data_IF_813516800573
#
_entry.id   IF_813516800573
#
_cell.length_a   1.000
_cell.length_b   1.000
_cell.length_c   1.000
_cell.angle_alpha   90.00
_cell.angle_beta   90.00
_cell.angle_gamma   90.00
#
_symmetry.space_group_name_H-M   'P 1'
#
loop_
_entity.id
_entity.type
_entity.pdbx_description
1 polymer ?
#
# COMPACT_ATOMS: atom_id res chain seq x y z
N UNK A 1 55.19 -45.51 15.10
CA UNK A 1 56.20 -45.62 15.48
C UNK A 1 56.90 -44.56 14.45
N UNK A 2 57.39 -43.32 14.67
CA UNK A 2 57.89 -42.46 13.89
C UNK A 2 57.79 -40.94 13.83
N UNK A 3 58.86 -40.26 14.97
CA UNK A 3 58.76 -38.64 14.50
C UNK A 3 57.95 -37.25 14.21
N UNK A 4 57.89 -36.91 15.34
CA UNK A 4 57.71 -35.49 14.99
C UNK A 4 58.82 -34.51 13.99
N UNK A 5 58.56 -33.78 12.79
CA UNK A 5 58.27 -32.61 13.23
C UNK A 5 58.32 -31.32 11.63
N UNK A 6 57.40 -30.35 12.09
CA UNK A 6 57.24 -28.87 11.71
C UNK A 6 56.12 -28.24 10.48
N UNK A 7 54.91 -27.79 11.15
CA UNK A 7 54.81 -26.61 10.10
C UNK A 7 53.90 -27.03 9.56
N UNK A 8 52.30 -26.16 8.84
CA UNK A 8 51.50 -25.59 8.38
C UNK A 8 50.11 -25.16 8.31
N UNK A 9 49.83 -24.63 9.73
CA UNK A 9 48.36 -24.75 9.53
C UNK A 9 47.55 -23.83 8.65
N UNK A 10 47.20 -24.40 7.88
CA UNK A 10 45.99 -23.80 6.91
C UNK A 10 44.66 -24.69 6.95
N UNK A 11 43.71 -24.29 7.84
CA UNK A 11 42.39 -24.62 7.61
C UNK A 11 41.37 -23.72 7.94
N UNK A 12 41.27 -23.43 6.74
CA UNK A 12 39.61 -22.76 6.47
C UNK A 12 38.50 -23.16 7.30
N UNK A 13 37.74 -22.12 7.54
CA UNK A 13 36.25 -22.46 8.57
C UNK A 13 35.89 -20.92 8.28
N UNK A 14 34.32 -21.36 8.25
CA UNK A 14 33.54 -20.03 7.61
C UNK A 14 33.40 -19.00 9.05
N UNK A 15 32.68 -17.70 8.27
CA UNK A 15 31.50 -17.07 9.32
C UNK A 15 31.00 -17.85 9.90
N UNK A 16 30.65 -16.93 11.28
CA UNK A 16 29.90 -15.60 11.14
C UNK A 16 30.21 -14.71 11.95
N UNK A 17 30.52 -13.22 11.42
CA UNK A 17 30.45 -11.93 12.62
C UNK A 17 29.53 -11.54 13.08
N UNK A 18 29.21 -11.85 13.50
CA UNK A 18 28.13 -10.67 15.06
C UNK A 18 28.96 -9.86 14.60
N UNK A 19 27.72 -8.56 13.77
CA UNK A 19 28.02 -6.92 14.25
C UNK A 19 26.74 -6.19 14.89
N UNK A 20 27.89 -6.06 16.24
CA UNK A 20 27.13 -4.99 16.97
C UNK A 20 26.77 -3.47 16.55
N UNK A 21 25.62 -2.90 17.01
CA UNK A 21 24.61 -1.94 16.95
C UNK A 21 25.98 -0.41 17.01
N UNK A 22 26.37 -0.04 16.45
CA UNK A 22 27.69 1.30 16.36
C UNK A 22 27.94 1.62 15.26
N UNK A 23 27.62 1.87 14.38
CA UNK A 23 27.42 2.90 13.06
C UNK A 23 26.68 3.26 12.57
N UNK A 24 25.57 4.48 13.02
CA UNK A 24 24.93 4.64 12.44
C UNK A 24 24.58 5.99 12.65
N UNK A 25 25.45 6.56 13.32
CA UNK A 25 26.23 7.88 14.02
C UNK A 25 27.29 8.47 13.35
N UNK A 26 28.18 7.86 12.44
CA UNK A 26 29.57 8.95 11.63
C UNK A 26 29.24 8.80 10.79
N UNK A 27 27.99 7.99 9.81
CA UNK A 27 27.32 8.36 8.37
C UNK A 27 26.71 10.04 7.98
N UNK A 28 26.49 10.33 9.30
CA UNK A 28 25.51 11.62 9.55
C UNK A 28 26.93 12.92 9.19
N UNK A 29 27.90 12.89 9.85
CA UNK A 29 28.63 14.16 9.63
C UNK A 29 29.33 14.01 8.23
N UNK A 30 29.40 13.37 7.64
CA UNK A 30 30.05 13.49 6.28
C UNK A 30 29.54 13.98 4.90
N UNK A 31 27.86 13.45 5.21
CA UNK A 31 27.07 13.88 4.18
C UNK A 31 26.34 14.99 4.71
N UNK A 32 26.63 16.00 5.36
CA UNK A 32 25.65 17.39 5.50
C UNK A 32 26.96 18.56 5.58
N UNK A 33 27.98 18.30 4.97
CA UNK A 33 29.12 19.30 4.77
C UNK A 33 28.57 19.43 3.18
N UNK A 34 27.95 18.53 2.28
CA UNK A 34 28.23 18.77 0.78
C UNK A 34 27.19 19.89 0.18
N UNK A 35 25.50 19.58 0.79
CA UNK A 35 24.78 21.08 0.86
C UNK A 35 25.04 21.94 0.86
N UNK A 36 26.29 22.24 2.22
CA UNK A 36 25.85 23.82 2.76
C UNK A 36 26.47 24.46 1.33
N UNK A 37 27.77 24.17 0.54
CA UNK A 37 28.43 25.25 0.12
C UNK A 37 28.15 25.17 -1.29
N UNK A 38 27.29 24.68 -1.82
CA UNK A 38 26.79 25.33 -3.31
C UNK A 38 27.62 24.74 -4.68
N UNK A 39 28.53 23.91 -4.51
CA UNK A 39 29.38 23.51 -5.33
C UNK A 39 28.41 22.72 -6.42
N UNK A 40 28.48 22.67 -7.97
CA UNK A 40 27.69 21.67 -8.29
C UNK A 40 28.66 20.46 -8.86
N UNK A 41 27.28 19.62 -8.23
CA UNK A 41 27.56 17.75 -8.37
C UNK A 41 27.99 17.62 -9.71
N UNK A 42 29.04 16.97 -10.21
CA UNK A 42 29.53 16.51 -11.61
C UNK A 42 28.93 14.96 -11.34
N UNK A 43 28.07 14.84 -12.11
CA UNK A 43 27.58 13.40 -12.26
C UNK A 43 28.24 13.19 -13.04
N UNK A 44 29.31 12.02 -12.86
CA UNK A 44 30.41 11.02 -13.89
C UNK A 44 29.71 9.74 -14.09
N UNK A 45 28.75 9.97 -15.73
CA UNK A 45 28.31 8.53 -16.27
C UNK A 45 29.51 8.25 -16.51
N UNK A 46 29.79 6.88 -16.64
CA UNK A 46 30.72 5.63 -16.84
C UNK A 46 29.92 5.18 -18.39
N UNK A 47 30.47 6.05 -19.51
CA UNK A 47 30.57 5.11 -20.84
C UNK A 47 30.82 4.09 -21.29
N UNK A 48 30.01 2.61 -21.28
CA UNK A 48 30.55 2.28 -22.11
C UNK A 48 31.36 2.05 -23.55
N UNK A 49 32.07 1.51 -24.41
CA UNK A 49 32.69 1.86 -25.66
C UNK A 49 32.13 1.35 -26.34
N UNK A 50 31.00 1.48 -27.61
CA UNK A 50 30.66 0.74 -28.86
C UNK A 50 30.58 1.31 -29.90
N UNK A 51 31.09 1.74 -31.32
CA UNK A 51 30.46 1.97 -32.31
C UNK A 51 30.66 3.48 -33.13
N UNK A 52 31.24 3.72 -33.36
CA UNK A 52 31.21 3.91 -35.29
C UNK A 52 30.64 5.33 -35.55
N UNK A 53 31.42 6.10 -36.11
CA UNK A 53 31.12 7.25 -36.51
C UNK A 53 30.65 7.73 -37.95
N UNK A 54 28.83 7.81 -38.53
CA UNK A 54 28.92 8.03 -39.61
C UNK A 54 28.48 9.87 -39.78
N UNK A 55 29.10 10.38 -40.09
CA UNK A 55 28.47 12.00 -40.45
C UNK A 55 27.55 11.66 -41.99
N UNK A 56 26.84 12.65 -41.44
CA UNK A 56 25.64 12.85 -42.54
C UNK A 56 25.63 14.47 -42.65
N UNK A 57 25.45 15.14 -43.77
CA UNK A 57 25.51 16.44 -44.02
C UNK A 57 24.22 17.25 -43.69
N UNK A 58 24.16 17.67 -43.21
CA UNK A 58 22.81 18.87 -43.27
C UNK A 58 22.73 19.95 -43.93
N UNK A 59 21.59 19.76 -45.15
CA UNK A 59 21.46 20.77 -46.32
C UNK A 59 20.67 22.13 -45.10
N UNK A 60 21.18 23.57 -46.22
CA UNK A 60 20.50 24.45 -45.56
C UNK A 60 18.81 24.66 -45.57
N UNK A 61 18.38 25.06 -44.24
CA UNK A 61 17.15 25.48 -44.37
C UNK A 61 16.43 27.14 -44.49
N UNK A 62 15.61 27.02 -45.77
CA UNK A 62 15.17 28.08 -46.34
C UNK A 62 14.54 29.14 -45.08
N UNK A 63 14.71 30.26 -44.96
CA UNK A 63 13.79 31.26 -44.14
C UNK A 63 12.59 31.47 -45.04
N UNK A 64 11.65 31.10 -44.16
CA UNK A 64 10.31 32.28 -45.42
C UNK A 64 9.94 32.93 -43.74
N UNK A 65 9.78 34.20 -44.57
CA UNK A 65 9.25 35.31 -43.91
C UNK A 65 7.63 35.21 -43.17
N UNK A 66 7.16 35.82 -42.51
CA UNK A 66 5.43 35.57 -41.84
C UNK A 66 5.02 36.96 -42.79
N UNK A 67 3.98 37.25 -42.89
CA UNK A 67 3.33 38.02 -43.11
C UNK A 67 2.47 39.29 -42.47
N UNK A 68 2.68 40.24 -42.71
CA UNK A 68 1.73 41.10 -41.60
C UNK A 68 0.25 40.89 -41.22
N UNK A 69 -0.03 41.52 -40.03
CA UNK A 69 -1.50 40.75 -39.52
C UNK A 69 -2.19 41.65 -40.01
N UNK A 70 -3.14 40.97 -41.07
CA UNK A 70 -4.78 41.25 -40.94
C UNK A 70 -5.91 40.72 -40.93
N UNK A 71 -7.03 41.89 -40.31
CA UNK A 71 -7.47 41.23 -39.43
C UNK A 71 -8.60 39.79 -39.65
N UNK A 72 -8.69 38.99 -38.77
CA UNK A 72 -9.39 37.41 -39.16
C UNK A 72 -10.99 38.07 -38.54
N UNK A 73 -12.07 37.81 -39.62
CA UNK A 73 -13.46 37.95 -39.58
C UNK A 73 -14.25 36.84 -38.13
N UNK A 74 -14.98 37.77 -37.33
CA UNK A 74 -15.02 37.19 -36.12
C UNK A 74 -16.16 35.74 -36.63
N UNK A 75 -15.61 34.42 -35.86
CA UNK A 75 -15.86 33.37 -36.15
C UNK A 75 -17.86 33.68 -35.80
N UNK A 76 -18.97 33.04 -36.46
CA UNK A 76 -20.39 33.33 -35.53
C UNK A 76 -20.12 32.27 -34.46
N UNK A 77 -21.03 32.83 -33.75
CA UNK A 77 -21.53 32.77 -32.35
C UNK A 77 -22.60 31.30 -32.71
N UNK A 78 -21.57 29.83 -31.78
CA UNK A 78 -22.48 29.00 -32.35
C UNK A 78 -24.04 29.10 -31.38
N UNK A 79 -24.44 28.49 -33.06
CA UNK A 79 -25.98 28.26 -32.53
C UNK A 79 -26.37 27.25 -31.91
N UNK A 80 -27.20 27.07 -30.69
CA UNK A 80 -27.61 26.25 -29.95
C UNK A 80 -28.74 25.41 -30.76
N UNK A 81 -28.05 24.45 -31.51
CA UNK A 81 -28.58 23.28 -31.77
C UNK A 81 -29.84 22.50 -30.76
N UNK A 82 -30.82 21.87 -31.21
CA UNK A 82 -31.83 20.92 -30.05
C UNK A 82 -30.59 19.63 -29.69
N UNK A 83 -30.23 19.23 -28.50
CA UNK A 83 -29.70 18.39 -28.50
C UNK A 83 -30.73 17.34 -28.40
N UNK A 84 -30.00 16.51 -29.40
CA UNK A 84 -31.03 14.96 -30.02
C UNK A 84 -31.01 14.19 -28.72
N UNK A 85 -31.98 13.27 -28.78
CA UNK A 85 -31.98 12.60 -27.28
C UNK A 85 -30.83 11.51 -27.54
N UNK A 86 -30.50 11.11 -26.64
CA UNK A 86 -29.48 10.14 -26.86
C UNK A 86 -30.26 8.33 -26.88
N UNK A 87 -29.38 8.07 -28.13
CA UNK A 87 -29.81 6.84 -29.06
C UNK A 87 -29.28 5.68 -28.01
N UNK A 88 -31.06 4.85 -27.58
CA UNK A 88 -30.68 3.82 -26.41
C UNK A 88 -29.42 2.95 -26.56
N UNK A 89 -29.28 2.78 -27.73
CA UNK A 89 -28.76 1.42 -27.80
C UNK A 89 -27.08 1.64 -27.78
N UNK A 90 -26.65 2.94 -27.33
CA UNK A 90 -25.41 3.61 -27.32
C UNK A 90 -25.11 3.51 -25.81
N UNK A 91 -25.87 2.94 -25.01
CA UNK A 91 -25.33 2.96 -23.61
C UNK A 91 -23.84 1.79 -23.44
N UNK A 92 -22.80 2.14 -22.73
CA UNK A 92 -21.50 1.84 -22.73
C UNK A 92 -21.90 0.29 -22.02
N UNK A 93 -21.67 -0.43 -22.46
CA UNK A 93 -21.81 -2.31 -21.64
C UNK A 93 -20.92 -1.80 -20.53
N UNK A 94 -21.35 -2.45 -19.43
CA UNK A 94 -21.25 -2.60 -18.16
C UNK A 94 -19.77 -3.09 -18.30
N UNK A 95 -18.55 -2.62 -17.71
CA UNK A 95 -17.51 -3.19 -17.81
C UNK A 95 -17.63 -4.86 -17.28
N UNK A 96 -16.71 -5.55 -17.53
CA UNK A 96 -16.43 -7.27 -17.25
C UNK A 96 -16.41 -7.61 -15.81
N UNK A 97 -15.91 -6.48 -15.11
CA UNK A 97 -15.96 -6.66 -13.89
C UNK A 97 -17.42 -7.10 -13.06
N UNK A 98 -18.43 -6.40 -13.47
CA UNK A 98 -19.63 -6.42 -13.32
C UNK A 98 -20.04 -7.26 -13.68
N UNK A 99 -20.00 -8.14 -14.80
CA UNK A 99 -20.83 -9.21 -14.95
C UNK A 99 -20.36 -10.50 -14.18
N UNK A 100 -19.38 -10.68 -14.05
CA UNK A 100 -18.77 -11.70 -13.55
C UNK A 100 -19.08 -11.96 -12.17
N UNK A 101 -20.01 -12.59 -11.82
CA UNK A 101 -20.29 -13.13 -10.41
C UNK A 101 -20.05 -13.97 -9.85
N UNK A 102 -19.94 -14.47 -8.35
CA UNK A 102 -19.04 -15.80 -8.18
C UNK A 102 -20.44 -16.96 -8.16
N UNK A 103 -20.99 -18.11 -8.51
CA UNK A 103 -21.78 -19.17 -8.71
C UNK A 103 -22.11 -18.86 -7.09
N UNK A 104 -23.70 -19.63 -6.95
CA UNK A 104 -24.19 -20.44 -5.40
C UNK A 104 -23.88 -21.54 -5.03
N UNK A 105 -23.42 -22.35 -6.25
CA UNK A 105 -23.69 -23.91 -6.70
C UNK A 105 -22.44 -24.42 -6.30
N UNK A 106 -21.69 -25.40 -6.13
CA UNK A 106 -20.27 -26.21 -6.02
C UNK A 106 -20.47 -26.60 -6.99
N UNK A 107 -19.56 -26.86 -8.01
CA UNK A 107 -19.48 -27.46 -9.29
C UNK A 107 -18.23 -28.34 -9.00
N UNK A 108 -17.60 -28.36 -8.73
CA UNK A 108 -16.34 -29.63 -8.90
C UNK A 108 -16.62 -30.68 -7.26
N UNK A 109 -16.83 -31.32 -7.94
CA UNK A 109 -17.11 -32.29 -6.52
C UNK A 109 -16.05 -33.41 -6.03
N UNK A 110 -15.06 -33.31 -6.84
CA UNK A 110 -13.75 -33.89 -6.78
C UNK A 110 -12.95 -33.03 -5.54
N UNK A 111 -12.42 -32.08 -6.02
CA UNK A 111 -11.97 -31.01 -5.31
C UNK A 111 -12.43 -30.55 -3.55
N UNK A 112 -14.18 -30.31 -4.47
CA UNK A 112 -14.69 -30.40 -2.56
C UNK A 112 -14.66 -31.31 -1.13
N UNK A 113 -14.49 -32.52 -1.99
CA UNK A 113 -14.45 -34.30 -1.27
C UNK A 113 -12.73 -33.85 -0.67
N UNK A 114 -11.82 -33.34 -2.28
CA UNK A 114 -10.04 -33.43 -1.18
C UNK A 114 -10.17 -32.42 0.03
N UNK A 115 -11.24 -31.30 -0.44
CA UNK A 115 -10.96 -30.22 0.52
C UNK A 115 -11.69 -29.76 1.92
N UNK A 116 -12.71 -31.23 1.60
CA UNK A 116 -13.38 -31.77 3.13
C UNK A 116 -12.65 -32.40 3.97
N UNK A 117 -11.78 -33.27 3.15
CA UNK A 117 -10.47 -34.12 3.36
C UNK A 117 -9.41 -33.51 4.14
N UNK A 118 -8.91 -32.78 3.46
CA UNK A 118 -8.00 -31.99 4.44
C UNK A 118 -8.22 -31.24 5.64
N UNK A 119 -9.53 -30.59 5.13
CA UNK A 119 -10.57 -29.82 6.65
C UNK A 119 -10.55 -30.94 7.70
N UNK A 120 -10.58 -32.14 7.47
CA UNK A 120 -10.66 -32.99 8.56
C UNK A 120 -12.06 -32.79 9.47
N UNK A 121 -11.60 -33.14 11.01
CA UNK A 121 -12.27 -32.72 11.67
C UNK A 121 -12.84 -31.03 12.35
N UNK A 122 -11.66 -30.40 11.76
CA UNK A 122 -12.03 -29.06 11.95
C UNK A 122 -12.80 -28.02 10.99
N UNK A 123 -13.30 -28.42 10.47
CA UNK A 123 -14.55 -28.10 9.46
C UNK A 123 -15.02 -26.31 10.12
N UNK A 124 -15.49 -26.62 11.12
CA UNK A 124 -16.25 -25.74 12.08
C UNK A 124 -15.39 -24.33 12.01
N UNK A 125 -13.97 -24.49 12.23
CA UNK A 125 -13.01 -23.33 12.00
C UNK A 125 -12.60 -22.91 10.87
N UNK A 126 -12.81 -23.30 10.14
CA UNK A 126 -12.73 -22.74 8.61
C UNK A 126 -13.44 -22.34 7.78
N UNK A 127 -13.52 -21.44 6.74
CA UNK A 127 -14.10 -21.20 5.55
C UNK A 127 -13.24 -20.98 4.46
N UNK A 128 -13.46 -21.84 3.62
CA UNK A 128 -12.90 -21.55 2.36
C UNK A 128 -13.99 -21.50 1.05
N UNK A 129 -13.48 -20.72 0.18
CA UNK A 129 -13.77 -20.21 -1.35
C UNK A 129 -12.79 -20.63 -2.02
N UNK A 130 -12.97 -21.77 -3.50
CA UNK A 130 -12.26 -21.48 -4.56
C UNK A 130 -13.37 -21.07 -5.55
N UNK A 131 -12.88 -20.43 -6.61
CA UNK A 131 -13.33 -20.19 -7.93
C UNK A 131 -12.52 -19.78 -8.91
N UNK A 132 -13.08 -19.91 -10.33
CA UNK A 132 -12.56 -19.83 -11.69
C UNK A 132 -12.31 -18.40 -12.21
N UNK A 133 -11.77 -18.11 -13.31
CA UNK A 133 -11.90 -16.44 -13.44
C UNK A 133 -13.27 -16.17 -14.13
N UNK A 134 -14.72 -16.98 -14.44
CA UNK A 134 -15.35 -16.95 -14.42
C UNK A 134 -16.53 -17.07 -13.58
N UNK A 135 -16.10 -17.04 -12.32
CA UNK A 135 -16.81 -17.02 -11.06
C UNK A 135 -17.50 -18.32 -10.82
N UNK A 136 -17.33 -18.98 -11.56
CA UNK A 136 -17.59 -20.57 -11.55
C UNK A 136 -17.07 -21.02 -9.83
N UNK A 137 -18.26 -21.44 -8.98
CA UNK A 137 -18.01 -21.76 -7.72
C UNK A 137 -17.61 -23.30 -7.69
N UNK A 138 -16.18 -23.34 -7.34
CA UNK A 138 -15.82 -24.67 -7.63
C UNK A 138 -15.45 -25.99 -5.87
N UNK A 139 -15.19 -24.98 -5.19
CA UNK A 139 -15.31 -25.83 -4.00
C UNK A 139 -15.76 -24.22 -2.64
N UNK A 140 -16.76 -24.47 -1.28
CA UNK A 140 -17.02 -23.55 -0.53
C UNK A 140 -17.17 -25.00 0.33
N UNK A 141 -16.86 -23.81 1.46
CA UNK A 141 -16.99 -24.61 3.09
C UNK A 141 -17.21 -23.40 3.75
N UNK A 142 -18.17 -23.13 4.45
CA UNK A 142 -19.12 -22.17 5.66
C UNK A 142 -18.29 -21.00 4.55
N UNK A 143 -18.61 -20.65 3.46
CA UNK A 143 -17.69 -19.67 2.45
C UNK A 143 -19.26 -18.14 2.96
N UNK A 144 -19.97 -18.29 3.72
CA UNK A 144 -20.90 -17.24 3.77
C UNK A 144 -20.35 -16.87 5.33
N UNK A 145 -19.87 -17.68 6.12
CA UNK A 145 -19.83 -17.49 7.59
C UNK A 145 -18.42 -16.30 8.21
N UNK A 146 -19.15 -14.96 8.79
CA UNK A 146 -18.17 -14.12 9.17
C UNK A 146 -17.10 -14.41 10.04
N UNK A 147 -16.39 -14.02 9.59
CA UNK A 147 -14.87 -14.79 10.54
C UNK A 147 -14.06 -13.21 10.43
N UNK A 148 -13.04 -13.60 11.79
CA UNK A 148 -11.99 -12.34 11.70
C UNK A 148 -10.94 -12.74 10.39
N UNK A 149 -10.42 -11.76 9.26
CA UNK A 149 -9.93 -11.88 8.45
C UNK A 149 -8.78 -11.70 8.71
N UNK A 150 -7.99 -11.20 10.35
CA UNK A 150 -6.58 -10.59 10.30
C UNK A 150 -6.07 -9.63 8.79
N UNK A 151 -5.16 -9.82 8.57
CA UNK A 151 -4.88 -8.92 7.35
C UNK A 151 -4.91 -9.38 6.00
N UNK A 152 -6.03 -10.19 6.01
CA UNK A 152 -6.52 -10.12 4.69
C UNK A 152 -7.40 -8.82 4.90
N UNK A 153 -7.99 -7.95 5.69
CA UNK A 153 -8.76 -6.93 5.41
C UNK A 153 -7.92 -5.72 4.35
N UNK A 154 -6.29 -5.82 4.43
CA UNK A 154 -5.83 -4.75 3.34
C UNK A 154 -6.13 -5.30 2.05
N UNK A 155 -6.73 -6.20 1.82
CA UNK A 155 -7.38 -6.51 0.30
C UNK A 155 -8.51 -5.49 0.63
N UNK A 156 -9.35 -5.14 1.15
CA UNK A 156 -10.48 -4.24 0.67
C UNK A 156 -9.35 -3.41 1.10
N UNK A 157 -8.84 -2.16 1.78
CA UNK A 157 -8.22 -1.34 1.88
C UNK A 157 -7.73 -0.57 1.05
N UNK A 158 -7.11 -1.56 0.18
CA UNK A 158 -6.09 -1.14 -0.88
C UNK A 158 -7.03 -1.03 -1.87
N UNK A 159 -7.69 -2.71 -2.21
CA UNK A 159 -9.11 -1.90 -3.36
C UNK A 159 -9.54 -0.86 -3.64
N UNK A 160 -10.58 -0.34 -2.25
CA UNK A 160 -11.05 0.85 -2.31
C UNK A 160 -9.80 1.84 -2.72
N UNK A 161 -8.51 2.07 -2.18
CA UNK A 161 -7.71 3.29 -2.83
C UNK A 161 -7.46 3.65 -4.30
N UNK A 162 -6.94 1.80 -4.13
CA UNK A 162 -6.23 1.97 -6.21
C UNK A 162 -7.78 2.48 -7.33
N UNK A 163 -9.17 2.07 -6.48
CA UNK A 163 -10.23 2.15 -7.28
C UNK A 163 -10.74 3.38 -7.25
N UNK A 164 -10.48 4.18 -6.43
CA UNK A 164 -10.81 5.95 -6.25
C UNK A 164 -9.74 6.82 -6.68
N UNK A 165 -8.50 6.31 -6.56
CA UNK A 165 -7.27 7.09 -6.67
C UNK A 165 -6.17 6.90 -7.30
N UNK A 166 -6.67 5.90 -8.09
CA UNK A 166 -5.79 5.14 -8.98
C UNK A 166 -3.77 4.77 -8.49
N UNK A 167 -3.10 4.45 -9.94
CA UNK A 167 -1.95 3.55 -9.01
C UNK A 167 -1.06 4.67 -8.84
N UNK A 168 -0.87 5.73 -9.50
CA UNK A 168 0.00 6.74 -9.62
C UNK A 168 -0.46 8.09 -8.58
N UNK A 169 -1.57 8.02 -7.80
CA UNK A 169 -2.11 9.11 -6.71
C UNK A 169 -0.79 9.12 -5.59
N UNK A 170 -0.58 10.30 -5.17
CA UNK A 170 0.81 10.11 -4.06
C UNK A 170 0.58 10.99 -3.39
N UNK A 171 -0.02 10.80 -2.38
CA UNK A 171 0.35 11.39 -0.30
C UNK A 171 0.87 12.41 -0.11
N UNK A 172 0.29 13.77 -0.03
CA UNK A 172 1.29 14.90 0.16
C UNK A 172 1.61 15.58 1.79
N UNK A 173 2.54 15.85 2.11
CA UNK A 173 2.99 16.87 3.29
C UNK A 173 2.84 18.15 2.36
N UNK A 174 2.88 19.21 3.11
CA UNK A 174 1.93 20.30 2.56
C UNK A 174 2.48 21.05 3.82
N UNK A 175 3.69 22.21 3.49
CA UNK A 175 4.12 23.28 4.08
C UNK A 175 3.47 24.57 3.77
N UNK A 176 2.94 25.61 4.39
CA UNK A 176 1.96 26.81 4.22
C UNK A 176 2.54 27.62 5.60
N UNK A 177 2.39 29.25 4.40
CA UNK A 177 2.88 30.58 5.85
C UNK A 177 1.14 31.09 5.72
N UNK A 178 1.02 31.29 6.55
CA UNK A 178 -0.13 31.64 6.90
C UNK A 178 -0.20 33.09 6.78
N UNK A 179 -1.16 34.12 6.97
CA UNK A 179 -0.96 35.62 6.80
C UNK A 179 -0.42 36.33 7.66
N UNK A 180 -0.68 35.41 9.25
CA UNK A 180 0.50 36.18 10.42
C UNK A 180 1.65 35.80 10.49
N UNK A 181 2.68 34.84 9.31
CA UNK A 181 3.48 34.53 9.51
C UNK A 181 3.86 33.09 9.97
N UNK A 182 2.77 32.85 11.23
CA UNK A 182 2.86 31.41 11.53
C UNK A 182 3.27 29.88 10.05
N UNK A 183 3.84 29.47 10.15
CA UNK A 183 4.03 28.05 9.21
C UNK A 183 2.91 27.13 10.07
N UNK A 184 2.45 26.52 8.78
CA UNK A 184 1.40 24.78 8.76
C UNK A 184 1.51 24.07 8.27
N UNK A 185 1.85 23.09 9.03
CA UNK A 185 2.08 21.67 8.32
C UNK A 185 0.93 20.67 8.20
N UNK A 186 0.44 20.49 7.27
CA UNK A 186 -0.47 19.92 6.58
C UNK A 186 -0.23 18.15 6.19
N UNK A 187 -0.66 17.52 6.18
CA UNK A 187 -0.21 15.97 5.92
C UNK A 187 -1.51 15.03 5.43
N UNK A 188 -1.34 14.16 4.46
CA UNK A 188 -2.46 12.94 4.14
C UNK A 188 -2.02 11.76 4.38
N UNK A 189 -0.89 11.70 5.76
CA UNK A 189 -0.46 10.55 6.26
C UNK A 189 0.37 9.61 5.72
N UNK A 190 1.43 10.22 5.08
CA UNK A 190 2.66 9.44 3.88
C UNK A 190 3.49 8.85 5.27
N UNK A 191 2.98 7.04 5.02
CA UNK A 191 3.73 6.38 6.45
C UNK A 191 5.33 6.54 5.68
N UNK A 192 5.91 7.03 4.83
CA UNK A 192 6.95 6.77 4.00
C UNK A 192 7.69 8.35 4.76
N UNK A 193 7.01 9.21 4.83
CA UNK A 193 7.55 10.44 5.32
C UNK A 193 8.62 10.21 6.61
N UNK A 194 9.67 10.87 6.47
CA UNK A 194 11.32 10.80 6.88
C UNK A 194 11.96 12.01 7.10
N UNK A 195 12.71 12.47 8.22
CA UNK A 195 13.51 13.24 8.70
C UNK A 195 14.47 14.02 7.52
N UNK A 196 14.63 13.72 6.45
CA UNK A 196 14.86 14.00 5.60
C UNK A 196 14.37 14.83 4.43
N UNK A 197 12.89 14.55 4.76
CA UNK A 197 12.05 15.43 4.16
C UNK A 197 11.49 16.61 4.67
N UNK A 198 12.03 16.35 6.39
CA UNK A 198 12.04 17.71 7.29
C UNK A 198 12.69 18.35 6.68
N UNK A 199 14.13 18.07 6.64
CA UNK A 199 15.25 19.09 5.93
C UNK A 199 15.06 19.33 5.34
N UNK A 200 14.58 19.04 4.03
CA UNK A 200 14.28 19.54 3.10
C UNK A 200 13.35 20.74 2.97
N UNK A 201 11.71 20.52 3.46
CA UNK A 201 10.72 21.50 3.88
C UNK A 201 11.11 22.99 4.57
N UNK A 202 12.53 22.38 5.90
CA UNK A 202 13.00 23.44 6.16
C UNK A 202 13.84 24.30 5.63
N UNK A 203 14.66 24.18 4.75
CA UNK A 203 15.47 24.51 3.77
C UNK A 203 14.99 25.49 2.78
N UNK A 204 13.61 25.27 2.41
CA UNK A 204 12.74 25.92 1.56
C UNK A 204 12.84 27.33 2.26
N UNK A 205 12.50 27.60 3.93
CA UNK A 205 12.18 28.54 4.00
C UNK A 205 12.97 29.69 3.80
N UNK A 206 14.46 29.59 3.56
CA UNK A 206 15.52 30.57 3.28
C UNK A 206 15.18 31.68 1.79
N UNK A 207 14.23 30.62 1.31
CA UNK A 207 13.75 31.16 -0.21
C UNK A 207 12.97 31.81 -0.31
N UNK A 208 11.74 31.91 0.65
CA UNK A 208 10.44 32.68 0.91
C UNK A 208 10.91 33.32 2.40
N UNK A 209 12.10 33.98 2.27
CA UNK A 209 12.55 35.02 3.02
C UNK A 209 11.90 35.31 4.73
N UNK A 210 12.61 34.16 5.34
CA UNK A 210 12.42 33.71 6.86
C UNK A 210 14.00 33.45 6.93
N UNK A 211 14.35 34.51 7.61
CA UNK A 211 15.62 34.76 7.75
C UNK A 211 16.95 34.07 8.99
N UNK A 212 15.90 35.09 10.23
CA UNK A 212 16.46 35.36 11.35
C UNK A 212 14.95 35.15 12.14
N UNK A 213 15.47 34.46 13.36
CA UNK A 213 14.19 34.39 14.95
C UNK A 213 13.95 33.12 14.95
N UNK A 214 12.09 33.00 15.71
CA UNK A 214 11.52 31.97 16.31
C UNK A 214 10.81 31.63 15.30
N UNK A 215 10.74 29.96 14.61
CA UNK A 215 9.78 29.85 13.95
C UNK A 215 8.21 29.69 15.17
N UNK A 216 7.35 29.69 14.47
CA UNK A 216 6.25 29.62 14.68
C UNK A 216 5.19 28.41 13.80
N UNK A 217 4.89 27.41 14.50
CA UNK A 217 4.50 26.43 13.46
C UNK A 217 3.14 25.90 14.16
N UNK A 218 2.47 25.60 13.22
CA UNK A 218 1.29 24.87 13.66
C UNK A 218 1.38 23.13 12.95
N UNK A 219 0.43 22.15 13.44
CA UNK A 219 0.95 20.92 13.11
C UNK A 219 -0.75 20.71 13.25
N UNK A 220 -1.14 20.55 11.82
CA UNK A 220 -2.52 20.48 11.60
C UNK A 220 -2.86 18.59 11.77
N UNK A 221 -3.58 17.91 12.74
CA UNK A 221 -3.17 17.19 13.45
C UNK A 221 -4.79 16.32 14.23
N UNK A 222 -4.85 14.89 14.21
CA UNK A 222 -6.05 14.17 15.25
C UNK A 222 -5.72 14.31 16.02
N UNK A 223 -6.44 14.67 16.87
CA UNK A 223 -6.88 14.26 18.43
C UNK A 223 -5.98 13.16 18.86
N UNK A 224 -5.24 12.78 20.61
CA UNK A 224 -4.79 11.19 20.69
C UNK A 224 -6.03 10.19 20.44
N UNK A 225 -7.24 10.70 20.93
CA UNK A 225 -8.32 9.88 21.35
C UNK A 225 -8.67 9.40 19.82
N UNK A 226 -8.49 9.86 18.56
CA UNK A 226 -8.41 8.93 16.97
C UNK A 226 -6.95 8.49 16.67
N UNK A 227 -5.82 8.11 17.51
CA UNK A 227 -4.89 7.94 16.57
C UNK A 227 -5.08 6.22 16.38
N UNK A 228 -6.22 5.35 16.80
CA UNK A 228 -6.13 3.99 17.11
C UNK A 228 -7.59 3.83 16.47
N UNK A 229 -7.78 2.73 16.09
CA UNK A 229 -8.98 1.88 15.96
C UNK A 229 -9.59 1.68 18.18
N UNK A 230 -10.48 1.69 17.75
CA UNK A 230 -10.84 2.04 19.61
C UNK A 230 -10.78 0.43 20.13
N UNK A 231 -10.84 -0.70 19.52
CA UNK A 231 -10.59 -2.37 20.01
C UNK A 231 -8.85 -2.34 19.65
N UNK A 232 -8.13 -2.21 19.23
CA UNK A 232 -7.02 -2.29 19.32
C UNK A 232 -6.29 -2.51 20.98
N UNK A 233 -5.59 -3.97 21.45
CA UNK A 233 -5.05 -3.75 22.18
C UNK A 233 -4.47 -2.46 22.70
N UNK A 234 -3.86 -2.64 24.43
CA UNK A 234 -3.03 -1.83 24.72
C UNK A 234 -1.64 -2.27 24.46
N UNK A 235 -1.60 -3.49 24.30
CA UNK A 235 -0.28 -4.27 24.58
C UNK A 235 0.20 -3.85 22.77
N UNK A 236 -0.73 -4.40 22.05
CA UNK A 236 -0.42 -3.88 20.82
C UNK A 236 0.40 -2.94 20.12
N UNK A 237 -0.20 -1.88 20.70
CA UNK A 237 -0.09 -0.18 20.31
C UNK A 237 1.34 0.23 21.04
N UNK A 238 2.42 -0.84 21.64
CA UNK A 238 3.79 -0.56 22.02
C UNK A 238 4.58 -1.09 21.40
N UNK A 239 3.91 -1.28 19.62
CA UNK A 239 5.11 -2.60 18.93
C UNK A 239 4.68 -1.47 17.55
N UNK A 240 5.80 -1.30 16.42
CA UNK A 240 5.76 -1.11 14.99
C UNK A 240 4.61 -1.24 14.42
N UNK A 241 3.67 -2.44 14.26
CA UNK A 241 2.70 -2.66 13.87
C UNK A 241 1.35 -2.52 14.25
N UNK A 242 1.53 -1.63 15.55
CA UNK A 242 0.17 -1.36 16.78
C UNK A 242 0.40 0.46 16.89
N UNK A 243 1.59 1.10 15.94
CA UNK A 243 2.11 2.58 15.86
C UNK A 243 0.27 3.54 15.86
N UNK A 244 0.62 4.60 16.20
CA UNK A 244 -0.57 5.31 16.40
C UNK A 244 -0.59 5.55 14.64
N UNK A 245 -1.99 6.08 14.48
CA UNK A 245 -2.29 6.23 12.60
C UNK A 245 -2.39 8.03 12.76
N UNK A 246 -1.68 8.69 12.20
CA UNK A 246 -1.58 10.54 12.18
C UNK A 246 -1.40 10.92 11.19
N UNK A 247 -1.93 12.03 10.71
CA UNK A 247 -1.80 12.86 9.49
C UNK A 247 -0.41 13.05 8.95
N UNK A 248 0.39 13.18 10.11
CA UNK A 248 2.09 13.45 10.29
C UNK A 248 2.49 12.55 10.71
N UNK A 249 2.98 11.49 9.69
CA UNK A 249 3.37 10.44 10.33
C UNK A 249 5.06 9.62 10.00
N UNK A 250 6.40 10.58 10.70
CA UNK A 250 7.27 10.30 10.55
C UNK A 250 7.92 9.03 10.36
N UNK A 251 8.71 8.44 9.60
CA UNK A 251 8.71 6.39 9.79
C UNK A 251 7.43 5.95 10.19
N UNK A 252 6.66 6.17 10.17
CA UNK A 252 4.74 5.27 10.10
C UNK A 252 5.18 5.92 11.61
N UNK A 253 5.06 6.62 12.32
CA UNK A 253 5.46 6.56 13.79
C UNK A 253 6.16 5.23 14.81
N UNK A 254 6.92 4.79 14.09
CA UNK A 254 7.83 3.69 14.75
C UNK A 254 9.63 3.73 14.52
N UNK A 255 9.71 3.54 15.37
CA UNK A 255 11.33 3.46 15.69
C UNK A 255 12.12 1.83 15.94
N UNK A 256 12.10 1.56 15.02
CA UNK A 256 12.67 -0.35 15.02
C UNK A 256 11.47 -0.96 15.53
N UNK A 257 11.58 -1.92 16.40
CA UNK A 257 10.03 -2.86 16.26
C UNK A 257 9.16 -2.00 17.45
N UNK A 258 9.49 -0.52 17.43
CA UNK A 258 8.18 0.04 18.64
C UNK A 258 7.87 0.74 18.47
N UNK A 259 6.54 1.66 18.78
CA UNK A 259 5.74 2.62 17.95
C UNK A 259 6.10 3.70 18.66
N UNK A 260 6.00 4.85 18.60
CA UNK A 260 6.48 5.97 18.83
C UNK A 260 5.10 6.51 19.19
N UNK A 261 5.37 7.03 20.86
CA UNK A 261 3.92 7.04 21.88
C UNK A 261 3.54 8.74 21.35
N UNK A 262 4.28 9.34 20.85
CA UNK A 262 3.70 10.91 20.76
C UNK A 262 4.48 11.42 19.40
N UNK A 263 3.70 11.27 18.75
CA UNK A 263 4.08 11.39 16.89
C UNK A 263 4.27 12.95 17.03
N UNK A 264 3.40 14.08 16.84
CA UNK A 264 3.71 15.59 17.15
C UNK A 264 4.54 15.57 17.58
N UNK A 265 5.54 15.54 18.97
CA UNK A 265 6.42 15.85 19.76
C UNK A 265 7.88 15.14 19.13
N UNK A 266 7.49 14.04 18.99
CA UNK A 266 8.42 13.49 18.12
C UNK A 266 9.28 14.06 16.77
N UNK A 267 8.00 14.60 16.06
CA UNK A 267 8.20 15.57 14.47
C UNK A 267 8.78 16.86 15.16
N UNK A 268 7.76 17.26 16.09
CA UNK A 268 8.85 18.68 17.06
C UNK A 268 10.20 18.51 17.33
N UNK A 269 10.10 17.60 17.81
CA UNK A 269 11.60 17.00 18.05
C UNK A 269 12.93 17.45 17.01
N UNK A 270 12.36 16.70 15.49
CA UNK A 270 13.01 16.70 14.37
C UNK A 270 13.21 18.09 13.91
N UNK A 271 11.79 18.60 14.00
CA UNK A 271 12.03 20.36 13.57
C UNK A 271 13.12 21.03 14.17
N UNK A 272 12.76 20.91 15.23
CA UNK A 272 13.62 22.26 16.51
C UNK A 272 15.31 21.67 16.16
N UNK A 273 15.83 20.10 15.57
CA UNK A 273 16.88 19.64 15.53
C UNK A 273 17.15 20.42 13.95
N UNK A 274 16.39 20.43 12.89
CA UNK A 274 16.73 20.88 11.73
C UNK A 274 17.25 22.34 11.74
N UNK A 275 15.79 23.42 12.20
CA UNK A 275 15.91 24.63 12.62
C UNK A 275 17.01 25.06 13.13
N UNK A 276 17.70 24.51 14.78
CA UNK A 276 18.06 25.44 15.48
C UNK A 276 19.89 24.88 14.69
N UNK A 277 19.76 24.40 13.75
CA UNK A 277 21.26 23.84 13.00
C UNK A 277 21.23 25.13 12.26
N UNK A 278 19.88 25.97 11.77
CA UNK A 278 20.23 26.98 10.34
C UNK A 278 20.31 28.30 11.32
N UNK A 279 20.35 28.38 12.86
CA UNK A 279 20.08 28.85 13.70
C UNK A 279 19.02 30.01 14.03
N UNK A 280 17.42 29.23 14.07
CA UNK A 280 16.17 29.60 13.63
C UNK A 280 15.87 28.83 15.36
N UNK A 281 15.16 29.58 16.42
CA UNK A 281 14.26 29.54 17.56
C UNK A 281 13.04 28.52 16.80
N UNK A 282 12.27 27.43 17.68
CA UNK A 282 11.48 26.96 17.32
C UNK A 282 10.24 26.98 17.99
N UNK A 283 9.12 27.27 18.12
CA UNK A 283 7.89 27.03 18.65
C UNK A 283 6.38 26.56 18.08
N UNK A 284 5.95 25.52 18.55
CA UNK A 284 4.98 24.52 17.70
C UNK A 284 3.88 24.52 18.34
N UNK A 285 2.55 24.29 17.98
CA UNK A 285 0.94 23.83 18.37
C UNK A 285 0.06 23.28 17.78
N UNK A 286 -0.43 21.96 18.27
CA UNK A 286 -1.18 21.42 17.13
C UNK A 286 -2.08 22.25 17.14
N UNK A 287 -3.06 22.00 15.89
CA UNK A 287 -4.67 22.56 15.17
C UNK A 287 -5.32 21.38 15.07
N UNK A 288 -6.73 21.29 15.35
CA UNK A 288 -7.37 20.42 14.91
C UNK A 288 -7.12 20.06 13.40
N UNK A 289 -6.97 18.47 12.83
CA UNK A 289 -7.24 18.03 11.38
C UNK A 289 -8.65 18.53 11.05
N UNK A 290 -8.74 18.88 9.45
CA UNK A 290 -9.37 19.60 8.91
C UNK A 290 -9.48 20.95 9.29
N UNK A 291 -8.69 22.03 9.90
CA UNK A 291 -8.74 23.12 10.12
C UNK A 291 -8.47 23.95 8.86
N UNK A 292 -9.38 24.84 8.14
CA UNK A 292 -9.11 25.44 7.13
C UNK A 292 -8.13 26.81 7.20
N UNK A 293 -7.11 26.30 6.06
CA UNK A 293 -6.04 27.47 5.50
C UNK A 293 -6.83 29.17 5.69
N UNK A 294 -6.52 30.05 6.13
CA UNK A 294 -6.88 31.84 6.23
C UNK A 294 -6.75 31.88 4.65
N UNK A 295 -7.67 32.56 4.23
CA UNK A 295 -7.10 33.37 3.04
C UNK A 295 -6.17 34.22 3.25
N UNK A 296 -5.53 34.20 2.44
CA UNK A 296 -4.11 34.70 1.26
C UNK A 296 -3.00 33.63 1.93
N UNK A 297 -3.30 32.71 2.84
CA UNK A 297 -1.88 31.28 3.08
C UNK A 297 -1.48 31.38 2.09
N UNK A 298 -0.39 31.09 1.57
CA UNK A 298 0.70 30.80 0.86
C UNK A 298 1.34 29.31 0.67
N UNK A 299 1.09 28.18 -0.23
CA UNK A 299 2.21 27.14 0.16
C UNK A 299 3.99 27.63 -0.09
N UNK A 300 4.62 27.33 0.66
CA UNK A 300 6.22 27.29 0.44
C UNK A 300 6.46 25.99 0.13
N UNK A 301 6.44 24.76 0.35
CA UNK A 301 6.65 23.67 0.34
C UNK A 301 5.96 22.15 -0.23
N UNK A 302 6.03 21.43 -0.76
CA UNK A 302 5.35 19.99 -0.32
C UNK A 302 6.22 18.97 -0.95
N UNK A 303 5.71 17.88 -0.39
CA UNK A 303 6.74 16.66 -0.14
C UNK A 303 5.40 15.07 -0.51
N UNK A 304 5.95 14.74 -2.19
CA UNK A 304 5.06 13.43 -2.00
C UNK A 304 5.68 12.28 -1.80
N UNK A 305 4.66 11.49 -1.58
CA UNK A 305 4.75 10.20 -1.30
C UNK A 305 5.21 9.58 -2.23
N UNK A 306 5.78 8.14 -1.77
CA UNK A 306 6.00 7.10 -2.77
C UNK A 306 4.41 6.57 -3.43
N UNK A 307 4.41 6.40 -4.77
CA UNK A 307 3.27 5.89 -5.83
C UNK A 307 2.36 5.31 -4.60
N UNK A 308 0.96 5.69 -5.09
CA UNK A 308 -0.01 4.63 -4.34
C UNK A 308 0.17 2.76 -4.73
N UNK A 309 0.67 2.35 -5.76
CA UNK A 309 1.23 1.24 -6.07
C UNK A 309 2.19 1.01 -4.85
N UNK A 310 3.44 1.84 -4.43
CA UNK A 310 4.33 1.06 -3.49
C UNK A 310 3.95 1.06 -2.86
N UNK A 311 3.02 1.87 -1.90
CA UNK A 311 2.27 2.03 -0.54
C UNK A 311 1.54 0.86 -0.33
N UNK A 312 0.64 0.76 -1.72
CA UNK A 312 -0.11 -0.90 -1.62
C UNK A 312 0.94 -2.08 -1.41
N UNK A 313 1.93 -2.07 -2.42
CA UNK A 313 3.16 -3.29 -1.92
C UNK A 313 3.56 -3.19 -0.42
N UNK A 314 4.04 -2.43 0.08
CA UNK A 314 4.24 -1.86 1.24
C UNK A 314 3.04 -2.66 2.64
N UNK A 315 1.88 -2.12 1.97
CA UNK A 315 0.64 -2.51 2.88
C UNK A 315 0.15 -4.82 2.52
N UNK A 316 0.75 -4.88 1.03
CA UNK A 316 0.31 -6.15 0.89
C UNK A 316 1.25 -7.23 0.90
N UNK A 317 2.47 -6.76 0.57
CA UNK A 317 3.80 -7.36 0.50
C UNK A 317 3.88 -7.91 1.51
N UNK A 318 4.64 -6.65 3.02
CA UNK A 318 5.15 -6.55 3.83
C UNK A 318 4.27 -6.73 5.13
N UNK A 319 2.80 -6.46 4.54
CA UNK A 319 1.95 -6.39 5.70
C UNK A 319 1.38 -5.61 6.48
N UNK A 320 2.22 -4.01 6.21
CA UNK A 320 2.26 -3.08 6.85
C UNK A 320 1.08 -2.41 7.08
N UNK A 321 0.97 -2.50 8.77
CA UNK A 321 -0.55 -1.91 9.34
C UNK A 321 -1.07 -0.59 9.24
N UNK A 322 0.11 0.47 9.70
CA UNK A 322 0.01 1.65 9.21
C UNK A 322 -0.57 2.54 8.03
N UNK A 323 0.46 1.56 6.88
CA UNK A 323 -0.01 1.87 5.52
C UNK A 323 -1.33 1.88 5.34
N UNK A 324 -2.46 0.60 5.49
CA UNK A 324 -3.19 0.22 5.19
C UNK A 324 -4.35 0.93 5.76
N UNK A 325 -3.96 1.49 7.09
CA UNK A 325 -4.97 2.10 7.79
C UNK A 325 -4.89 3.80 7.01
N UNK A 326 -3.82 4.40 6.95
CA UNK A 326 -3.74 5.45 6.01
C UNK A 326 -4.45 5.17 4.62
N UNK A 327 -4.15 3.95 3.48
CA UNK A 327 -4.98 3.57 2.79
C UNK A 327 -6.20 3.61 2.28
N UNK A 328 -7.14 3.05 3.69
CA UNK A 328 -8.59 3.34 4.19
C UNK A 328 -8.74 4.46 4.11
N UNK A 329 -8.37 5.57 5.22
CA UNK A 329 -8.90 6.79 5.35
C UNK A 329 -8.74 7.59 3.90
N UNK A 330 -7.72 7.67 3.19
CA UNK A 330 -7.39 8.22 2.05
C UNK A 330 -8.59 7.78 1.07
N UNK A 331 -8.19 6.59 0.90
CA UNK A 331 -9.25 5.84 -0.37
C UNK A 331 -11.09 5.98 0.02
N UNK A 332 -11.53 6.14 1.24
CA UNK A 332 -12.51 6.85 2.04
C UNK A 332 -12.66 8.19 1.94
N UNK A 333 -11.78 9.19 1.45
CA UNK A 333 -12.39 10.54 1.78
C UNK A 333 -12.20 11.18 3.24
N UNK A 334 -12.37 10.44 4.06
CA UNK A 334 -11.88 10.79 5.45
C UNK A 334 -11.28 10.36 6.25
N UNK A 335 -10.79 10.91 7.26
CA UNK A 335 -9.77 10.42 8.50
C UNK A 335 -10.62 9.94 9.35
N UNK A 336 -12.42 10.47 9.56
CA UNK A 336 -12.93 9.46 10.49
C UNK A 336 -13.43 8.24 10.11
N UNK A 337 -12.21 7.28 11.19
CA UNK A 337 -12.42 6.04 10.97
C UNK A 337 -14.32 5.30 10.79
N UNK A 338 -15.29 5.73 11.72
CA UNK A 338 -16.26 5.18 11.73
C UNK A 338 -17.32 5.76 10.29
N UNK A 339 -17.17 6.75 9.28
CA UNK A 339 -17.13 7.44 8.56
C UNK A 339 -16.89 6.27 7.38
N UNK A 340 -15.36 6.45 7.53
CA UNK A 340 -14.23 5.33 6.29
C UNK A 340 -14.71 4.27 6.21
N UNK A 341 -15.65 3.51 7.25
CA UNK A 341 -15.94 2.05 7.10
C UNK A 341 -17.15 2.15 6.73
N UNK A 342 -17.99 3.04 6.83
CA UNK A 342 -19.18 3.24 6.06
C UNK A 342 -18.94 3.21 5.16
N UNK A 343 -18.36 4.16 4.52
CA UNK A 343 -17.92 4.52 3.13
C UNK A 343 -17.43 3.35 2.69
N UNK A 344 -16.39 2.35 2.98
CA UNK A 344 -15.99 1.37 2.82
C UNK A 344 -17.17 0.09 2.09
N UNK A 345 -17.81 -0.10 3.10
CA UNK A 345 -18.87 -1.16 3.40
C UNK A 345 -20.10 -0.73 2.23
N UNK A 346 -20.51 0.52 1.80
CA UNK A 346 -21.03 1.03 0.60
C UNK A 346 -20.56 1.07 -0.61
N UNK A 347 -19.30 1.11 -0.86
CA UNK A 347 -18.56 0.86 -1.94
C UNK A 347 -18.38 -0.53 -2.43
N UNK A 348 -18.12 -1.40 -1.27
CA UNK A 348 -18.16 -2.98 -1.72
C UNK A 348 -19.63 -3.76 -2.05
N UNK A 349 -20.98 -3.08 -1.45
CA UNK A 349 -22.13 -2.58 -2.57
C UNK A 349 -22.16 -2.30 -3.29
N UNK A 350 -22.08 -0.96 -3.96
CA UNK A 350 -22.20 -0.72 -5.01
C UNK A 350 -20.95 -1.27 -6.26
N UNK A 351 -19.81 -2.13 -6.08
CA UNK A 351 -19.89 -3.04 -6.18
C UNK A 351 -20.27 -4.74 -6.74
N UNK A 352 -21.40 -4.96 -6.30
CA UNK A 352 -22.30 -5.85 -5.64
C UNK A 352 -21.55 -6.84 -5.14
N UNK A 353 -20.67 -6.49 -3.90
CA UNK A 353 -19.74 -8.07 -3.20
C UNK A 353 -21.23 -8.44 -2.44
N UNK A 354 -21.18 -9.47 -1.69
CA UNK A 354 -21.76 -10.12 -0.67
C UNK A 354 -21.36 -9.61 0.47
N UNK A 355 -21.83 -8.91 1.15
CA UNK A 355 -21.28 -8.27 2.67
C UNK A 355 -22.51 -8.44 3.36
N UNK A 356 -23.17 -9.83 3.64
CA UNK A 356 -23.77 -10.10 4.63
C UNK A 356 -22.98 -10.18 6.04
N UNK A 357 -23.29 -9.99 7.20
CA UNK A 357 -22.68 -10.37 7.82
C UNK A 357 -21.03 -9.52 8.34
N UNK A 358 -20.79 -8.90 7.08
CA UNK A 358 -19.15 -8.06 7.11
C UNK A 358 -19.29 -6.95 7.99
N UNK A 359 -18.35 -6.48 9.03
CA UNK A 359 -17.77 -5.81 9.35
C UNK A 359 -16.83 -4.95 9.30
N UNK A 360 -16.41 -3.94 8.58
CA UNK A 360 -15.09 -2.86 8.80
C UNK A 360 -14.78 -1.96 10.03
N UNK A 361 -13.79 -2.67 10.79
CA UNK A 361 -13.64 -2.00 11.84
C UNK A 361 -12.39 -1.07 12.07
N UNK A 362 -11.30 -1.34 11.02
CA UNK A 362 -9.77 -0.74 10.85
C UNK A 362 -9.42 -1.35 9.47
N UNK A 363 -8.92 -0.69 8.46
CA UNK A 363 -7.92 -0.86 7.63
C UNK A 363 -6.70 -2.00 7.34
N UNK A 364 -6.29 -2.40 8.10
CA UNK A 364 -5.23 -3.48 8.83
C UNK A 364 -5.34 -4.95 8.86
N UNK A 365 -6.43 -5.21 9.65
CA UNK A 365 -6.93 -6.07 9.90
C UNK A 365 -6.23 -6.40 11.57
N UNK A 366 -5.96 -5.75 12.30
CA UNK A 366 -5.76 -5.81 13.71
C UNK A 366 -6.57 -5.60 14.75
N UNK A 367 -7.71 -5.13 13.95
CA UNK A 367 -8.80 -5.13 14.96
C UNK A 367 -9.87 -6.69 14.69
N UNK A 368 -9.79 -7.19 16.21
CA UNK A 368 -11.10 -8.34 16.18
C UNK A 368 -12.04 -7.96 15.80
N UNK A 369 -12.66 -6.87 15.92
CA UNK A 369 -14.11 -6.81 15.41
C UNK A 369 -14.64 -6.79 14.22
N UNK A 370 -13.33 -6.72 12.74
CA UNK A 370 -13.32 -6.86 11.76
C UNK A 370 -14.10 -8.33 11.73
N UNK A 371 -15.21 -8.37 10.81
CA UNK A 371 -15.46 -9.12 10.39
C UNK A 371 -15.77 -9.29 8.87
N UNK A 372 -15.48 -10.95 7.81
CA UNK A 372 -15.62 -10.99 6.19
C UNK A 372 -15.92 -12.00 6.51
N UNK A 373 -16.30 -12.76 4.71
CA UNK A 373 -16.43 -13.86 4.59
C UNK A 373 -15.53 -14.38 3.14
N UNK A 374 -14.94 -15.81 2.82
CA UNK A 374 -14.37 -16.14 2.14
C UNK A 374 -14.88 -15.86 0.61
N UNK A 375 -16.42 -15.82 0.76
CA UNK A 375 -17.01 -15.32 -0.97
C UNK A 375 -16.62 -13.85 -1.41
N UNK A 376 -16.67 -13.36 -0.21
CA UNK A 376 -16.54 -11.75 -0.16
C UNK A 376 -15.09 -11.66 -1.03
N UNK A 377 -13.67 -11.93 0.20
CA UNK A 377 -12.74 -12.12 -0.65
C UNK A 377 -12.40 -12.71 -2.18
N UNK A 378 -13.08 -13.84 -2.25
CA UNK A 378 -12.95 -14.36 -3.59
C UNK A 378 -13.88 -13.63 -4.84
N UNK A 379 -15.00 -12.85 -4.38
CA UNK A 379 -15.24 -12.09 -5.16
C UNK A 379 -14.85 -10.95 -5.44
N UNK A 380 -13.92 -10.16 -4.64
CA UNK A 380 -13.55 -8.83 -4.52
C UNK A 380 -12.03 -9.58 -5.24
N UNK A 381 -11.84 -10.39 -5.35
CA UNK A 381 -10.38 -10.94 -6.35
C UNK A 381 -10.75 -11.01 -7.68
N UNK A 382 -11.85 -11.45 -7.64
CA UNK A 382 -12.99 -11.87 -9.06
C UNK A 382 -13.24 -10.44 -9.81
N UNK A 383 -13.46 -9.69 -9.02
CA UNK A 383 -13.74 -8.16 -9.64
C UNK A 383 -12.61 -7.48 -10.12
N UNK A 384 -11.08 -7.29 -9.01
CA UNK A 384 -10.26 -6.89 -9.73
C UNK A 384 -9.55 -7.55 -9.99
N UNK A 385 -9.17 -8.43 -11.10
CA UNK A 385 -8.96 -9.65 -11.73
C UNK A 385 -9.63 -8.77 -13.24
N UNK A 386 -10.66 -7.92 -13.46
CA UNK A 386 -11.05 -7.35 -14.75
C UNK A 386 -11.19 -5.76 -14.06
N UNK A 387 -10.63 -5.36 -12.99
CA UNK A 387 -10.58 -3.95 -12.82
C UNK A 387 -9.47 -3.44 -14.07
N UNK A 388 -9.11 -1.81 -13.85
CA UNK A 388 -8.57 -1.60 -14.53
C UNK A 388 -7.44 -1.33 -14.19
N UNK A 389 -6.65 -1.26 -12.90
CA UNK A 389 -5.69 -1.22 -12.00
C UNK A 389 -5.40 -2.53 -11.60
N UNK A 390 -6.54 -3.68 -11.81
CA UNK A 390 -6.18 -5.05 -11.57
C UNK A 390 -4.70 -5.57 -11.69
N UNK A 391 -3.89 -5.46 -12.43
CA UNK A 391 -2.73 -6.27 -12.88
C UNK A 391 -1.58 -5.38 -11.57
N UNK A 392 -1.68 -3.82 -11.46
CA UNK A 392 -0.68 -3.56 -10.48
C UNK A 392 -1.44 -3.93 -9.23
N UNK A 393 -2.32 -3.71 -8.56
CA UNK A 393 -3.21 -4.40 -7.50
C UNK A 393 -2.61 -5.77 -7.18
N UNK A 394 -2.94 -6.93 -7.99
CA UNK A 394 -1.80 -8.34 -7.74
C UNK A 394 -0.87 -7.99 -7.93
N UNK A 395 -0.05 -6.79 -8.68
CA UNK A 395 1.46 -6.68 -8.59
C UNK A 395 1.98 -6.77 -6.93
N UNK A 396 1.16 -6.04 -5.75
CA UNK A 396 1.80 -5.37 -4.79
C UNK A 396 1.51 -6.52 -3.63
N UNK A 397 0.98 -7.65 -3.93
CA UNK A 397 0.54 -9.05 -3.30
C UNK A 397 2.29 -10.09 -3.03
N UNK A 398 2.30 -10.50 -1.79
CA UNK A 398 3.18 -11.46 -1.63
C UNK A 398 2.77 -12.92 -2.63
N UNK A 399 4.54 -13.21 -3.20
CA UNK A 399 4.42 -14.38 -3.62
C UNK A 399 4.94 -15.92 -3.32
N UNK A 400 4.18 -16.75 -3.15
CA UNK A 400 4.59 -17.85 -2.71
C UNK A 400 6.62 -18.95 -2.86
N UNK A 401 7.00 -18.32 -1.74
CA UNK A 401 8.14 -18.87 -1.64
C UNK A 401 9.20 -17.86 -2.67
N UNK A 402 8.91 -16.54 -2.64
CA UNK A 402 9.35 -16.06 -3.20
C UNK A 402 9.56 -14.22 -2.73
N UNK A 403 8.62 -13.53 -2.11
CA UNK A 403 8.81 -12.38 -1.59
C UNK A 403 7.43 -11.95 -0.54
N UNK A 404 8.22 -11.50 0.35
CA UNK A 404 7.00 -10.59 1.47
C UNK A 404 6.95 -11.79 2.69
N UNK A 405 5.21 -11.44 3.05
CA UNK A 405 5.19 -12.80 4.00
C UNK A 405 4.74 -14.03 3.48
N UNK A 406 5.18 -14.13 2.10
CA UNK A 406 4.87 -15.19 1.55
C UNK A 406 6.52 -16.31 0.99
N UNK A 407 7.41 -15.38 1.55
CA UNK A 407 9.19 -15.80 1.07
C UNK A 407 9.70 -17.23 1.40
N UNK A 408 8.85 -17.93 2.92
CA UNK A 408 9.02 -19.22 3.11
C UNK A 408 7.91 -19.95 3.58
N UNK A 409 6.96 -20.04 2.29
CA UNK A 409 5.35 -20.13 2.57
C UNK A 409 5.61 -21.72 2.77
N UNK A 410 5.84 -22.48 1.93
CA UNK A 410 5.57 -24.16 1.89
C UNK A 410 6.91 -24.69 1.09
N UNK A 411 7.40 -25.92 1.48
CA UNK A 411 8.38 -27.14 1.24
C UNK A 411 8.00 -27.68 0.04
N UNK A 412 6.93 -27.24 -0.94
CA UNK A 412 6.34 -27.92 -1.71
C UNK A 412 7.16 -27.04 -2.60
N UNK A 413 7.88 -27.65 -3.60
CA UNK A 413 8.39 -27.25 -4.94
C UNK A 413 7.18 -26.68 -6.08
N UNK A 414 5.72 -27.19 -6.19
CA UNK A 414 5.08 -27.28 -7.01
C UNK A 414 4.06 -26.24 -6.70
N UNK A 415 4.39 -25.43 -5.56
CA UNK A 415 3.82 -23.76 -5.22
C UNK A 415 4.60 -22.93 -5.36
N UNK A 416 5.81 -23.22 -5.09
CA UNK A 416 6.87 -21.86 -5.42
C UNK A 416 6.57 -21.09 -6.81
N UNK A 417 6.39 -19.59 -6.69
CA UNK A 417 5.76 -18.53 -7.34
C UNK A 417 4.60 -18.81 -8.31
N UNK A 418 3.73 -19.74 -7.78
CA UNK A 418 2.41 -20.44 -8.53
C UNK A 418 1.48 -19.59 -7.94
N UNK A 419 1.43 -18.59 -6.18
CA UNK A 419 0.35 -18.40 -5.69
C UNK A 419 1.17 -16.88 -5.32
N UNK A 420 -0.53 -15.71 -5.72
CA UNK A 420 -0.02 -14.55 -5.27
C UNK A 420 -1.18 -14.17 -4.35
N UNK A 421 -0.47 -13.90 -3.18
CA UNK A 421 -1.68 -13.31 -2.24
C UNK A 421 -1.76 -12.97 -1.28
N UNK A 422 -2.12 -12.17 -0.29
CA UNK A 422 -2.09 -11.67 1.37
C UNK A 422 -2.42 -12.73 2.09
N UNK A 423 -1.35 -12.77 2.90
CA UNK A 423 -1.66 -13.60 4.62
C UNK A 423 -2.46 -12.68 5.70
N UNK A 424 -2.85 -13.23 6.64
CA UNK A 424 -3.21 -12.99 7.81
C UNK A 424 -3.04 -13.35 8.88
N UNK A 425 -2.58 -13.00 9.56
CA UNK A 425 -2.16 -13.78 11.23
C UNK A 425 -1.97 -12.73 12.54
N UNK A 426 -3.04 -13.38 13.44
CA UNK A 426 -3.47 -13.13 14.86
C UNK A 426 -3.42 -13.51 15.62
N UNK A 427 -3.48 -13.55 17.09
CA UNK A 427 -3.61 -15.28 17.82
C UNK A 427 -4.89 -15.23 17.33
N UNK A 428 -4.39 -17.21 16.95
CA UNK A 428 -5.78 -18.01 16.91
C UNK A 428 -6.75 -17.64 16.13
N UNK A 429 -5.78 -16.78 14.89
CA UNK A 429 -6.74 -16.70 13.49
C UNK A 429 -5.27 -16.60 12.16
N UNK A 430 -5.60 -17.22 11.47
CA UNK A 430 -4.76 -17.65 9.83
C UNK A 430 -5.66 -17.28 8.98
N UNK A 431 -5.41 -16.71 8.10
CA UNK A 431 -5.79 -16.14 6.72
C UNK A 431 -4.92 -16.50 5.41
N UNK A 432 -5.13 -16.74 4.38
CA UNK A 432 -5.01 -16.91 3.25
C UNK A 432 -5.88 -16.48 1.84
N UNK A 433 -5.45 -15.37 1.41
CA UNK A 433 -6.52 -15.24 -0.27
C UNK A 433 -5.48 -14.43 -1.07
N UNK A 434 -5.75 -14.99 -2.16
CA UNK A 434 -4.96 -14.64 -3.50
C UNK A 434 -5.87 -15.36 -4.88
N UNK A 435 -4.28 -15.35 -6.19
CA UNK A 435 -4.78 -16.17 -7.13
C UNK A 435 -3.86 -16.93 -7.37
N UNK A 436 -3.84 -18.20 -7.54
CA UNK A 436 -3.15 -19.34 -8.16
C UNK A 436 -2.89 -20.02 -9.54
N UNK A 437 -2.11 -19.50 -10.26
CA UNK A 437 -1.52 -20.15 -11.64
C UNK A 437 -1.84 -21.93 -11.87
N UNK A 438 -2.91 -22.39 -12.87
CA UNK A 438 -2.55 -24.30 -12.60
C UNK A 438 -2.54 -23.51 -14.44
N UNK A 439 -2.29 -25.21 -14.97
CA UNK A 439 -2.35 -25.44 -16.20
C UNK A 439 -3.83 -25.38 -17.28
N UNK A 440 -5.14 -24.92 -16.10
CA UNK A 440 -6.00 -24.68 -16.91
C UNK A 440 -6.47 -23.04 -16.23
N UNK A 441 -5.51 -22.09 -16.11
CA UNK A 441 -5.86 -20.66 -16.01
C UNK A 441 -5.81 -20.65 -14.48
N UNK A 442 -6.24 -19.20 -13.79
CA UNK A 442 -6.52 -18.56 -12.46
C UNK A 442 -7.24 -19.07 -11.57
N UNK A 443 -7.02 -19.90 -10.52
CA UNK A 443 -8.16 -20.03 -9.61
C UNK A 443 -7.93 -18.85 -8.54
N UNK A 444 -9.05 -18.07 -7.92
CA UNK A 444 -9.09 -17.35 -7.03
C UNK A 444 -9.91 -18.23 -5.53
N UNK A 445 -9.37 -17.71 -4.54
CA UNK A 445 -9.79 -18.15 -3.50
C UNK A 445 -9.17 -17.62 -2.39
N UNK A 446 -10.09 -17.80 -0.85
CA UNK A 446 -9.70 -17.49 0.38
C UNK A 446 -9.96 -18.26 1.01
N UNK A 447 -9.49 -18.45 2.29
CA UNK A 447 -9.24 -19.15 3.23
C UNK A 447 -8.89 -18.75 4.95
N UNK A 448 -10.11 -18.77 5.74
CA UNK A 448 -10.24 -17.92 6.84
C UNK A 448 -10.30 -19.08 8.12
N UNK A 449 -9.41 -19.03 8.79
CA UNK A 449 -9.29 -20.27 10.20
C UNK A 449 -9.22 -19.35 11.33
N UNK A 450 -10.45 -19.31 11.66
CA UNK A 450 -10.43 -19.09 13.59
C UNK A 450 -10.66 -20.30 14.12
N UNK A 451 -9.34 -20.29 15.60
CA UNK A 451 -9.26 -21.16 15.90
C UNK A 451 -8.77 -23.06 15.79
N UNK A 452 -8.23 -22.85 14.64
CA UNK A 452 -7.33 -23.76 13.92
C UNK A 452 -6.54 -24.83 14.65
N UNK A 453 -5.93 -25.71 14.51
CA UNK A 453 -4.99 -26.08 15.24
C UNK A 453 -3.58 -26.18 14.44
N UNK A 454 -4.20 -26.60 13.09
CA UNK A 454 -3.10 -26.84 11.97
C UNK A 454 -3.21 -26.26 11.09
N UNK A 455 -3.02 -24.81 11.22
CA UNK A 455 -3.74 -23.75 9.98
C UNK A 455 -2.83 -23.99 8.75
N UNK A 456 -1.50 -24.05 8.84
CA UNK A 456 -0.68 -23.21 7.88
C UNK A 456 -0.26 -24.79 6.52
N UNK A 457 -0.63 -26.28 7.28
CA UNK A 457 -0.30 -27.48 6.67
C UNK A 457 -1.90 -27.90 5.99
N UNK A 458 -2.36 -27.08 6.61
CA UNK A 458 -4.00 -27.32 5.71
C UNK A 458 -4.52 -26.27 5.07
N UNK A 459 -3.60 -25.14 4.87
CA UNK A 459 -3.98 -24.04 3.45
C UNK A 459 -2.70 -24.62 2.58
N UNK A 460 -1.78 -25.29 2.68
CA UNK A 460 -0.69 -25.53 1.81
C UNK A 460 -1.97 -26.91 1.22
N UNK A 461 -2.16 -28.08 2.01
CA UNK A 461 -2.76 -28.74 0.91
C UNK A 461 -4.03 -28.52 0.48
N UNK A 462 -5.08 -27.34 0.57
CA UNK A 462 -5.96 -27.15 -0.02
C UNK A 462 -5.27 -26.47 -1.43
N UNK A 463 -4.51 -25.60 -1.16
CA UNK A 463 -3.74 -25.42 -2.68
C UNK A 463 -2.84 -26.09 -3.55
N UNK A 464 -2.59 -27.24 -3.04
CA UNK A 464 -1.97 -28.42 -3.88
C UNK A 464 -3.29 -29.41 -4.44
N UNK A 465 -4.33 -29.70 -3.88
CA UNK A 465 -5.83 -29.74 -4.06
C UNK A 465 -6.51 -29.38 -5.31
N UNK A 466 -6.18 -27.89 -5.43
CA UNK A 466 -6.94 -27.03 -6.22
C UNK A 466 -5.76 -27.06 -7.31
N UNK A 467 -4.54 -27.20 -7.29
CA UNK A 467 -3.61 -27.69 -8.35
C UNK A 467 -4.46 -28.82 -8.81
N UNK A 468 -4.34 -29.60 -8.49
CA UNK A 468 -4.16 -31.23 -8.57
C UNK A 468 -5.61 -31.33 -9.48
N UNK A 469 -6.63 -30.42 -8.59
CA UNK A 469 -8.37 -30.56 -9.37
C UNK A 469 -7.99 -29.60 -10.24
N UNK A 470 -7.24 -28.90 -10.98
CA UNK A 470 -7.68 -27.71 -11.94
C UNK A 470 -8.37 -27.79 -12.92
N UNK A 471 -8.14 -28.84 -13.93
CA UNK A 471 -9.23 -29.31 -14.51
C UNK A 471 -10.33 -29.70 -14.68
N UNK A 472 -10.89 -29.31 -13.71
CA UNK A 472 -12.16 -29.98 -12.81
C UNK A 472 -13.88 -29.74 -13.81
N UNK A 473 -13.83 -30.69 -14.79
CA UNK A 473 -15.28 -30.46 -15.94
C UNK A 473 -16.15 -29.32 -15.27
N UNK A 474 -16.82 -29.07 -15.96
CA UNK A 474 -18.57 -28.64 -15.47
C UNK A 474 -18.94 -29.72 -15.60
N UNK A 475 -19.77 -29.97 -14.87
CA UNK A 475 -21.13 -30.93 -14.14
C UNK A 475 -21.89 -29.76 -14.32
N UNK A 476 -23.05 -29.90 -15.75
CA UNK A 476 -24.53 -29.77 -16.23
C UNK A 476 -25.20 -29.92 -15.52
#
# INVERSE_FOLDING_TARGET
MGNQRKRAVLLGLMLPLLSTPASYGQGLVELLDQVADGEPVTVVSRDYPGHGAATEAVAPKTVVTAPPPGQIPSLPTPSTAPQEPPVPWLAPLPPLAALVRLESHVSCAPLQREVLAVLGSERAAWSVTVADPVGRLMADVNGHMPRIPASNQKLISTALAVDRLGVNHRLKTSLWRLPNGTLRLEGEGDPGFSPQQVARMAAALSGHGVHTGTVSMEFEELVPRHWWPADWHSADRNWSYGAPVTRLAVSANSSGDYAVYDPPKRLAGIWSQVLNRQGYGFEWAEVPADSPNPQGSQLIHEELSQPLQSLMSRANTDSHNNTAEVLLRVGSGTWNLAQASQVTLQWLKDKNLPVDGVTIADGSGLSRSNRSTTRLYTSLLLTMQYHANGSEWYGTMAVANRTGTLERFSSSPSLTGKFVGKTGTIRGVKALSGRMATPHGYRFFSMLANGSAEPRSRMVGILEAVFKHSSCPRVF
#
